data_IF_979357704263
#
_entry.id   IF_979357704263
#
_cell.length_a   1.000
_cell.length_b   1.000
_cell.length_c   1.000
_cell.angle_alpha   90.00
_cell.angle_beta   90.00
_cell.angle_gamma   90.00
#
_symmetry.space_group_name_H-M   'P 1'
#
loop_
_entity.id
_entity.type
_entity.pdbx_description
1 polymer ?
#
# COMPACT_ATOMS: atom_id res chain seq x y z
N UNK A 1 1.85 -6.41 6.83
CA UNK A 1 0.69 -6.54 5.91
C UNK A 1 -0.25 -7.42 5.31
N UNK A 2 0.19 -8.14 4.62
CA UNK A 2 -0.21 -9.44 4.15
C UNK A 2 -1.46 -9.35 4.05
N UNK A 3 -1.96 -9.41 5.19
CA UNK A 3 -3.59 -9.69 5.55
C UNK A 3 -4.47 -8.48 4.92
N UNK A 4 -4.02 -7.81 4.12
CA UNK A 4 -4.46 -6.25 4.00
C UNK A 4 -3.99 -6.88 2.37
N UNK A 5 -3.24 -6.97 1.82
CA UNK A 5 -3.13 -7.04 -0.04
C UNK A 5 -2.69 -8.14 0.05
N UNK A 6 -2.64 -9.40 0.61
CA UNK A 6 -2.16 -10.73 0.15
C UNK A 6 -0.59 -10.87 0.24
N UNK A 7 0.00 -11.87 0.25
CA UNK A 7 0.99 -12.76 0.73
C UNK A 7 2.38 -11.62 -0.74
N UNK A 8 1.95 -12.23 -1.69
CA UNK A 8 2.65 -11.56 -3.06
C UNK A 8 2.73 -10.05 -2.78
N UNK A 9 1.45 -9.45 -2.64
CA UNK A 9 2.25 -8.21 -2.60
C UNK A 9 2.47 -7.47 -1.47
N UNK A 10 2.71 -8.15 -0.27
CA UNK A 10 3.44 -8.25 0.63
C UNK A 10 5.05 -8.12 0.94
N UNK A 11 5.23 -9.24 0.59
CA UNK A 11 6.69 -8.87 -0.50
C UNK A 11 7.60 -8.14 -0.64
N UNK A 12 6.79 -7.43 -1.77
CA UNK A 12 7.20 -6.90 -3.12
C UNK A 12 7.25 -5.20 -2.37
N UNK A 13 6.29 -5.04 -1.38
CA UNK A 13 5.80 -3.52 -1.01
C UNK A 13 5.69 -3.54 0.17
N UNK A 14 6.52 -2.63 0.82
CA UNK A 14 6.31 -2.08 2.27
C UNK A 14 5.73 -0.75 2.39
N UNK A 15 4.49 -0.71 3.26
CA UNK A 15 3.88 0.36 3.74
C UNK A 15 4.73 1.59 4.61
N UNK A 16 5.17 2.59 4.63
CA UNK A 16 6.26 3.64 5.02
C UNK A 16 5.13 4.88 5.74
N UNK A 17 5.66 5.92 5.84
CA UNK A 17 4.79 6.81 6.49
C UNK A 17 3.44 6.78 6.04
N UNK A 18 2.46 7.43 7.22
CA UNK A 18 1.45 8.32 7.28
C UNK A 18 1.62 9.44 7.54
N UNK A 19 1.32 10.32 6.88
CA UNK A 19 1.06 12.01 6.76
C UNK A 19 -0.63 12.10 6.39
N UNK A 20 -1.36 12.36 7.74
CA UNK A 20 -3.18 12.61 7.57
C UNK A 20 -3.86 11.56 6.97
N UNK A 21 -4.30 11.69 6.08
CA UNK A 21 -4.80 10.76 5.47
C UNK A 21 -4.56 9.86 4.21
N UNK A 22 -3.08 10.12 4.18
CA UNK A 22 -2.04 9.39 3.33
C UNK A 22 -0.98 8.72 3.82
N UNK A 23 -1.61 7.32 3.22
CA UNK A 23 -0.38 6.16 3.50
C UNK A 23 0.83 6.23 2.14
N UNK A 24 1.99 6.34 2.46
CA UNK A 24 2.87 5.94 1.78
C UNK A 24 3.07 4.64 1.36
N UNK A 25 3.18 3.90 0.86
CA UNK A 25 4.18 2.66 0.13
C UNK A 25 5.26 2.41 -1.02
N UNK A 26 6.34 2.01 -0.23
CA UNK A 26 7.48 1.75 -1.37
C UNK A 26 7.28 -0.15 -2.22
N UNK A 27 7.35 0.29 -3.30
CA UNK A 27 6.97 -1.65 -4.05
C UNK A 27 8.74 -0.99 -4.64
N UNK A 28 9.45 -2.67 -4.43
CA UNK A 28 10.33 -2.87 -5.14
C UNK A 28 10.61 -2.61 -6.43
N UNK A 29 9.62 -3.08 -7.40
CA UNK A 29 9.72 -2.45 -9.02
C UNK A 29 8.56 -1.41 -9.59
N UNK A 30 8.84 -0.80 -10.25
CA UNK A 30 7.22 0.00 -11.12
C UNK A 30 6.70 -1.61 -11.83
N UNK A 31 6.65 -2.59 -11.86
CA UNK A 31 5.66 -3.46 -12.06
C UNK A 31 4.40 -4.01 -10.74
N UNK A 32 5.20 -4.13 -9.53
CA UNK A 32 4.61 -3.97 -8.77
C UNK A 32 3.74 -2.65 -8.06
N UNK A 33 4.51 -1.65 -8.44
CA UNK A 33 3.67 -0.62 -8.27
C UNK A 33 2.73 -0.20 -8.63
N UNK A 34 2.18 -0.39 -10.35
CA UNK A 34 1.61 -0.39 -11.01
C UNK A 34 0.72 -1.62 -10.55
N UNK A 35 0.67 -2.96 -10.37
CA UNK A 35 -0.39 -3.91 -9.47
C UNK A 35 -1.03 -3.44 -8.41
N UNK A 36 -0.31 -2.75 -7.60
CA UNK A 36 -0.54 -2.08 -6.57
C UNK A 36 -1.64 -1.16 -6.77
N UNK A 37 -1.59 0.25 -7.46
CA UNK A 37 -2.21 1.00 -8.15
C UNK A 37 -3.51 0.61 -8.35
N UNK A 38 -3.96 -0.28 -9.28
CA UNK A 38 -5.08 -1.43 -9.54
C UNK A 38 -5.72 -1.74 -8.32
N UNK A 39 -5.03 -2.70 -7.52
CA UNK A 39 -5.43 -2.71 -6.01
C UNK A 39 -6.04 -1.16 -5.00
N UNK A 40 -5.34 -0.34 -5.26
CA UNK A 40 -5.39 1.03 -4.31
C UNK A 40 -6.94 0.77 -3.46
N UNK A 41 -7.61 1.02 -4.28
CA UNK A 41 -9.37 1.19 -3.42
C UNK A 41 -9.48 -0.33 -2.36
N UNK A 42 -9.18 -1.62 -3.05
CA UNK A 42 -9.25 -2.75 -2.11
C UNK A 42 -8.71 -2.72 -0.73
N UNK A 43 -7.18 -2.33 -1.51
CA UNK A 43 -6.03 -2.20 -0.04
C UNK A 43 -6.75 -0.53 1.00
N UNK A 44 -7.34 0.22 0.55
CA UNK A 44 -8.02 1.37 1.77
C UNK A 44 -9.03 0.67 2.29
N UNK A 45 -9.93 0.08 1.78
CA UNK A 45 -11.39 -0.54 2.58
C UNK A 45 -10.94 -1.68 3.28
N UNK A 46 -9.81 -2.40 2.98
CA UNK A 46 -9.08 -3.31 3.87
C UNK A 46 -8.46 -2.90 5.27
N UNK A 47 -7.32 -1.53 5.04
CA UNK A 47 -6.94 -1.01 6.18
C UNK A 47 -8.07 -0.28 6.93
N UNK A 48 -9.18 0.00 6.51
CA UNK A 48 -9.98 0.85 7.29
C UNK A 48 -10.87 -0.06 8.29
N UNK A 49 -11.14 -1.33 7.33
CA UNK A 49 -11.70 -2.71 7.92
C UNK A 49 -10.46 -3.04 9.22
N UNK A 50 -9.08 -3.19 8.88
CA UNK A 50 -8.53 -3.67 10.04
C UNK A 50 -7.71 -3.13 11.00
N UNK A 51 -7.79 -1.66 10.50
CA UNK A 51 -7.29 -0.26 11.77
C UNK A 51 -9.05 -0.56 12.17
N UNK A 52 -10.06 -0.34 11.97
CA UNK A 52 -11.02 0.30 13.07
C UNK A 52 -11.46 1.37 12.59
N UNK A 53 -10.91 1.98 11.39
CA UNK A 53 -10.39 3.47 11.52
C UNK A 53 -10.52 4.31 9.53
N UNK A 54 -11.10 4.94 9.68
CA UNK A 54 -11.77 4.98 8.26
C UNK A 54 -10.93 6.35 8.41
N UNK A 55 -9.46 6.19 8.43
CA UNK A 55 -8.61 7.45 8.49
C UNK A 55 -7.83 7.61 7.13
N UNK A 56 -7.08 6.73 6.93
CA UNK A 56 -6.29 6.65 5.34
C UNK A 56 -7.43 6.41 4.62
N UNK A 57 -7.42 7.61 3.21
CA UNK A 57 -8.44 7.85 2.10
C UNK A 57 -7.57 7.10 1.04
N UNK A 58 -6.37 7.75 0.77
CA UNK A 58 -5.28 7.69 0.11
C UNK A 58 -4.17 7.21 -0.17
N UNK A 59 -3.83 6.15 -0.79
CA UNK A 59 -2.35 5.44 -0.98
C UNK A 59 -1.23 5.95 -2.09
N UNK A 60 -0.25 6.55 -1.60
CA UNK A 60 0.57 6.89 -2.47
C UNK A 60 1.90 5.39 -2.68
N UNK A 61 1.98 4.91 -4.11
CA UNK A 61 3.06 3.90 -4.14
C UNK A 61 3.99 4.61 -4.87
N UNK A 62 5.64 4.18 -4.19
CA UNK A 62 7.09 4.80 -5.14
C UNK A 62 7.57 3.76 -5.43
N UNK A 63 8.42 3.61 -6.19
CA UNK A 63 8.91 2.43 -6.26
C UNK A 63 10.66 3.07 -5.35
N UNK A 64 11.22 1.94 -4.61
CA UNK A 64 12.55 2.06 -4.41
C UNK A 64 13.35 1.51 -5.78
N UNK A 65 14.29 2.52 -6.06
CA UNK A 65 15.05 2.18 -7.01
C UNK A 65 15.93 1.50 -6.33
N UNK A 66 16.35 0.21 -5.94
CA UNK A 66 17.59 -0.91 -6.12
C UNK A 66 18.79 -0.27 -7.24
N UNK A 67 19.79 0.97 -6.48
CA UNK A 67 20.90 0.78 -7.26
C UNK A 67 21.71 -0.45 -6.94
#
# INVERSE_FOLDING_TARGET
WSSIVGPDLAEHTRPGSIDGDLLTVTADDPTWAAEFRWLEREVVTRLAETTGSNRIHRVHVRVSRCS
#
